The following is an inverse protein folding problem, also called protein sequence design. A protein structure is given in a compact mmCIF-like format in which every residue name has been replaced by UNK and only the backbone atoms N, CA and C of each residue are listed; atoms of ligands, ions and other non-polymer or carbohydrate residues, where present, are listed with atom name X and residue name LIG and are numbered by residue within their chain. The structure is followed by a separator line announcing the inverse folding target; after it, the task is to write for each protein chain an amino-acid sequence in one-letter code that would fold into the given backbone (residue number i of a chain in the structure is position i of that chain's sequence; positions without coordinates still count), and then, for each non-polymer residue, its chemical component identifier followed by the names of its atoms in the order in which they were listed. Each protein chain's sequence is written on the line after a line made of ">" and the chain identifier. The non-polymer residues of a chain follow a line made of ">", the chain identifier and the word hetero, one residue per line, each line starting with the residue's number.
data_IF_972882006132
#
_entry.id   IF_972882006132
#
_cell.length_a   1.000
_cell.length_b   1.000
_cell.length_c   1.000
_cell.angle_alpha   90.00
_cell.angle_beta   90.00
_cell.angle_gamma   90.00
#
_symmetry.space_group_name_H-M   'P 1'
#
loop_
_entity.id
_entity.type
_entity.pdbx_description
1 polymer ?
#
# COMPACT_ATOMS: atom_id res chain seq x y z
N UNK A 1 -9.45 -4.17 12.38
CA UNK A 1 -7.89 -4.23 13.00
C UNK A 1 -7.50 -4.32 11.08
N UNK A 2 -6.78 -3.14 11.19
CA UNK A 2 -6.25 -3.31 9.33
C UNK A 2 -4.70 -3.71 9.49
N UNK A 3 -4.44 -4.19 8.04
CA UNK A 3 -2.96 -4.87 7.99
C UNK A 3 -1.76 -4.26 8.30
N UNK A 4 -2.09 -2.74 9.08
CA UNK A 4 -0.84 -1.97 9.33
C UNK A 4 -0.78 -1.82 11.20
N UNK A 5 -1.66 -2.04 11.61
CA UNK A 5 -1.97 -2.48 13.17
C UNK A 5 -0.56 -3.10 13.38
N UNK A 6 -0.12 -4.13 12.83
CA UNK A 6 1.09 -4.49 12.78
C UNK A 6 2.13 -4.34 12.47
N UNK A 7 2.39 -2.98 11.83
CA UNK A 7 3.83 -1.88 11.88
C UNK A 7 3.66 -0.94 13.02
N UNK A 8 4.08 -1.30 14.01
CA UNK A 8 4.41 -0.58 15.41
C UNK A 8 5.07 0.96 15.46
N UNK A 9 5.11 2.17 15.09
CA UNK A 9 5.74 2.59 14.95
C UNK A 9 6.34 3.26 14.06
N UNK A 10 5.78 2.63 12.93
CA UNK A 10 5.95 3.17 11.15
C UNK A 10 5.12 3.94 10.86
N UNK A 11 4.43 4.45 11.38
CA UNK A 11 3.21 5.47 10.86
C UNK A 11 3.80 6.26 9.33
N UNK A 12 5.13 6.83 9.10
CA UNK A 12 5.48 7.83 8.02
C UNK A 12 5.07 6.38 7.18
N UNK A 13 5.48 5.48 7.21
CA UNK A 13 5.94 4.20 6.34
C UNK A 13 4.38 3.73 5.58
N UNK A 14 3.53 3.98 6.60
CA UNK A 14 1.92 3.35 6.44
C UNK A 14 1.09 3.98 5.58
N UNK A 15 1.37 5.24 6.04
CA UNK A 15 0.89 6.11 5.14
C UNK A 15 0.74 6.52 3.98
N UNK A 16 1.87 6.60 2.82
CA UNK A 16 2.59 6.35 1.43
C UNK A 16 2.01 5.11 1.01
N UNK A 17 1.92 4.14 1.95
CA UNK A 17 1.58 2.86 1.26
C UNK A 17 0.23 2.47 1.51
N UNK A 18 -0.57 2.94 2.56
CA UNK A 18 -2.19 2.80 2.37
C UNK A 18 -2.99 4.12 1.27
N UNK A 19 -2.10 5.12 1.07
CA UNK A 19 -2.82 5.95 -0.30
C UNK A 19 -2.41 5.04 -1.46
N UNK A 20 -1.52 4.57 -1.68
CA UNK A 20 -1.29 4.02 -2.64
C UNK A 20 -1.94 2.66 -3.02
N UNK A 21 -2.26 2.01 -1.73
CA UNK A 21 -3.07 0.85 -2.07
C UNK A 21 -4.53 1.16 -2.15
N UNK A 22 -5.38 2.25 -1.75
CA UNK A 22 -6.36 2.85 -2.21
C UNK A 22 -6.36 3.50 -3.34
N UNK A 23 -5.43 3.75 -3.80
CA UNK A 23 -5.92 4.39 -5.75
C UNK A 23 -5.66 2.78 -6.48
N UNK A 24 -4.86 1.75 -5.86
CA UNK A 24 -5.15 1.16 -6.82
C UNK A 24 -6.07 0.31 -6.96
N UNK A 25 -6.87 0.32 -5.92
CA UNK A 25 -7.92 -0.41 -5.30
C UNK A 25 -9.25 0.77 -6.34
N UNK A 26 -9.26 1.75 -6.29
CA UNK A 26 -9.95 2.94 -7.12
C UNK A 26 -9.71 2.36 -8.47
N UNK A 27 -8.38 2.49 -9.04
CA UNK A 27 -8.24 2.25 -10.27
C UNK A 27 -8.76 1.07 -10.69
N UNK A 28 -8.62 -0.15 -9.89
CA UNK A 28 -9.00 -1.82 -10.29
C UNK A 28 -10.68 -1.46 -10.76
N UNK A 29 -11.62 -1.30 -9.64
CA UNK A 29 -13.10 -0.95 -9.22
C UNK A 29 -13.43 -0.31 -10.26
N UNK A 30 -12.49 0.97 -10.61
CA UNK A 30 -13.29 1.92 -12.24
C UNK A 30 -13.01 1.03 -13.06
N UNK A 31 -12.00 0.44 -13.97
CA UNK A 31 -11.51 -0.24 -14.60
C UNK A 31 -12.79 -1.47 -14.89
N UNK A 32 -12.80 -2.47 -13.65
CA UNK A 32 -13.97 -3.01 -13.59
C UNK A 32 -15.68 -2.81 -14.14
N UNK A 33 -15.84 -1.79 -13.78
CA UNK A 33 -17.08 -1.05 -14.14
C UNK A 33 -17.22 -0.19 -15.62
N UNK A 34 -16.19 -0.14 -16.12
CA UNK A 34 -16.38 0.59 -17.24
C UNK A 34 -15.86 2.19 -17.06
N UNK A 35 -15.82 2.58 -15.78
CA UNK A 35 -16.09 3.91 -15.22
C UNK A 35 -14.66 4.73 -15.93
N UNK A 36 -14.62 6.05 -15.55
CA UNK A 36 -13.55 6.87 -15.82
C UNK A 36 -12.29 6.43 -14.74
N UNK A 37 -11.16 6.06 -15.31
CA UNK A 37 -10.14 6.21 -14.56
C UNK A 37 -9.34 6.87 -13.85
N UNK A 38 -8.85 7.09 -12.27
CA UNK A 38 -8.50 8.01 -11.58
C UNK A 38 -7.02 8.51 -12.39
N UNK A 39 -7.05 10.08 -12.55
CA UNK A 39 -5.99 10.32 -12.98
C UNK A 39 -4.37 10.73 -12.69
N UNK A 40 -4.44 10.41 -11.41
CA UNK A 40 -3.60 10.40 -10.54
C UNK A 40 -3.58 9.24 -9.71
N UNK A 41 -2.21 8.94 -9.48
CA UNK A 41 -2.24 7.64 -8.38
C UNK A 41 -1.18 7.58 -7.74
N UNK A 42 -1.23 7.28 -6.28
CA UNK A 42 0.15 7.24 -5.04
C UNK A 42 0.84 5.83 -5.66
N UNK A 43 0.82 5.11 -6.34
CA UNK A 43 1.41 4.08 -6.55
C UNK A 43 2.29 4.17 -7.49
N UNK A 44 3.70 3.50 -6.90
CA UNK A 44 4.68 3.67 -7.97
C UNK A 44 4.94 2.19 -8.78
N UNK A 45 5.91 2.37 -9.72
CA UNK A 45 6.23 1.02 -10.72
C UNK A 45 6.80 0.52 -9.94
N UNK A 46 7.30 0.81 -8.65
CA UNK A 46 8.15 -0.94 -7.94
C UNK A 46 8.81 0.22 -6.59
N UNK A 47 8.56 -0.20 -5.51
CA UNK A 47 9.06 -0.12 -3.91
C UNK A 47 10.05 -1.06 -3.23
N UNK A 48 11.05 -0.45 -2.90
CA UNK A 48 12.48 -0.57 -2.48
C UNK A 48 12.24 -0.03 -0.65
N UNK A 49 12.41 -1.69 0.04
CA UNK A 49 11.86 -1.04 1.41
C UNK A 49 13.29 -1.82 2.19
N UNK A 50 14.10 -0.55 3.19
CA UNK A 50 15.19 -0.88 3.78
C UNK A 50 14.89 -0.28 5.59
N UNK A 51 16.17 -1.06 5.98
CA UNK A 51 15.82 -0.64 7.41
C UNK A 51 17.04 -1.47 8.01
N UNK A 52 17.54 -1.17 9.35
CA UNK A 52 18.61 -2.05 10.39
C UNK A 52 17.31 -3.70 10.39
N UNK A 53 18.60 -4.20 10.63
CA UNK A 53 18.04 -5.34 11.32
C UNK A 53 16.97 -5.45 12.47
N UNK A 54 15.61 -6.11 12.24
CA UNK A 54 14.59 -6.37 13.27
C UNK A 54 13.61 -4.90 13.44
N UNK A 55 13.99 -4.34 12.14
CA UNK A 55 12.96 -3.01 11.97
C UNK A 55 11.41 -3.23 11.00
N UNK A 56 11.24 -4.40 10.78
CA UNK A 56 9.95 -4.74 10.41
C UNK A 56 9.92 -4.73 8.80
N UNK A 57 11.11 -4.89 7.89
CA UNK A 57 11.43 -4.67 6.82
C UNK A 57 10.07 -5.24 5.99
N UNK A 58 10.59 -6.92 6.18
CA UNK A 58 9.64 -7.94 5.73
C UNK A 58 8.37 -8.09 6.06
N UNK A 59 8.27 -7.13 7.07
CA UNK A 59 6.31 -6.97 7.77
C UNK A 59 5.90 -6.29 6.95
N UNK A 60 6.67 -4.96 6.61
CA UNK A 60 6.29 -4.17 6.10
C UNK A 60 5.79 -4.11 4.66
N UNK A 61 6.56 -4.75 3.62
CA UNK A 61 6.64 -5.40 2.50
C UNK A 61 5.15 -6.75 2.52
N UNK A 62 4.81 -7.28 3.47
CA UNK A 62 3.98 -8.34 3.79
C UNK A 62 2.10 -7.42 4.05
N UNK A 63 2.36 -6.50 4.73
CA UNK A 63 1.10 -5.75 4.64
C UNK A 63 1.29 -4.91 4.05
N UNK A 64 1.77 -4.60 3.14
CA UNK A 64 1.46 -3.40 2.05
C UNK A 64 0.76 -4.52 1.13
N UNK A 65 1.44 -5.56 0.40
CA UNK A 65 1.32 -6.93 -0.22
C UNK A 65 -0.33 -7.58 0.05
N UNK A 66 -0.59 -7.37 1.34
CA UNK A 66 -1.99 -7.90 1.91
C UNK A 66 -2.76 -6.47 1.83
N UNK A 67 -2.41 -5.11 1.73
CA UNK A 67 -3.45 -3.98 1.33
C UNK A 67 -3.85 -3.92 0.34
N UNK A 68 -2.70 -4.59 -0.66
CA UNK A 68 -2.91 -4.79 -2.09
C UNK A 68 -4.09 -5.96 -2.54
N UNK A 69 -4.63 -6.33 -2.01
CA UNK A 69 -5.65 -7.78 -2.16
C UNK A 69 -6.73 -7.71 -1.14
N UNK A 70 -6.95 -6.75 -0.42
CA UNK A 70 -8.08 -6.39 0.30
C UNK A 70 -8.52 -5.00 -0.26
#
# INVERSE_FOLDING_TARGET
>A
MTVWDDLVGQEKVCEPLAAAARDADAFVTAAAADGPLPQSTSMTHAWLFTGPPGSGVAQTARAFAAALQC
#
